data_IF_289200465845
#
_entry.id   IF_289200465845
#
_cell.length_a   1.000
_cell.length_b   1.000
_cell.length_c   1.000
_cell.angle_alpha   90.00
_cell.angle_beta   90.00
_cell.angle_gamma   90.00
#
_symmetry.space_group_name_H-M   'P 1'
#
loop_
_entity.id
_entity.type
_entity.pdbx_description
1 polymer ?
#
# COMPACT_ATOMS: atom_id res chain seq x y z
N UNK A 1 -19.08 -0.54 0.54
CA UNK A 1 -18.41 -1.90 0.25
C UNK A 1 -17.23 -1.76 -0.01
N UNK A 2 -15.76 -2.06 0.46
CA UNK A 2 -14.83 -1.89 0.01
C UNK A 2 -14.48 -2.55 -1.45
N UNK A 3 -13.68 -2.45 -2.57
CA UNK A 3 -13.36 -3.14 -3.73
C UNK A 3 -12.88 -3.75 -3.19
N UNK A 4 -13.53 -4.82 -4.35
CA UNK A 4 -11.90 -6.60 -4.00
C UNK A 4 -10.56 -6.18 -4.17
N UNK A 5 -10.43 -5.53 -5.16
CA UNK A 5 -8.83 -5.06 -5.40
C UNK A 5 -8.44 -4.38 -4.04
N UNK A 6 -8.63 -3.59 -3.62
CA UNK A 6 -8.28 -2.94 -2.24
C UNK A 6 -8.22 -3.97 -1.26
N UNK A 7 -9.26 -4.87 -0.98
CA UNK A 7 -9.05 -5.93 -0.17
C UNK A 7 -7.52 -6.86 -0.31
N UNK A 8 -8.05 -7.35 -1.90
CA UNK A 8 -6.68 -8.05 -1.97
C UNK A 8 -5.10 -7.41 -1.42
N UNK A 9 -5.44 -6.02 -1.70
CA UNK A 9 -4.03 -5.55 -1.63
C UNK A 9 -3.76 -5.30 -0.40
N UNK A 10 -4.77 -4.97 0.87
CA UNK A 10 -4.45 -5.02 1.60
C UNK A 10 -3.82 -6.00 2.50
N UNK A 11 -4.77 -7.11 2.20
CA UNK A 11 -3.94 -8.75 2.52
C UNK A 11 -2.68 -8.78 2.49
N UNK A 12 -2.24 -8.10 1.14
CA UNK A 12 -1.17 -8.53 0.64
C UNK A 12 0.06 -7.60 1.46
N UNK A 13 -0.54 -6.82 1.24
CA UNK A 13 0.38 -5.69 2.71
C UNK A 13 0.53 -5.88 3.95
N UNK A 14 -0.57 -6.52 4.63
CA UNK A 14 -0.79 -7.19 5.91
C UNK A 14 0.33 -8.11 6.17
N UNK A 15 0.45 -8.94 4.77
CA UNK A 15 1.10 -10.41 4.86
C UNK A 15 2.34 -9.75 4.54
N UNK A 16 3.02 -8.66 3.68
CA UNK A 16 4.53 -8.20 3.58
C UNK A 16 5.04 -7.58 4.71
N UNK A 17 4.04 -7.06 5.71
CA UNK A 17 4.54 -6.23 6.73
C UNK A 17 4.54 -7.15 7.78
N UNK A 18 4.14 -8.56 8.15
CA UNK A 18 3.82 -9.17 8.92
C UNK A 18 2.47 -9.00 9.88
N UNK A 19 1.26 -8.63 9.52
CA UNK A 19 0.08 -8.15 10.38
C UNK A 19 -0.99 -9.01 9.52
N UNK A 20 -1.13 -9.55 10.72
CA UNK A 20 -3.02 -10.29 10.70
C UNK A 20 -3.90 -9.83 10.19
N UNK A 21 -4.61 -9.93 9.46
CA UNK A 21 -5.81 -9.71 8.61
C UNK A 21 -7.13 -10.24 9.30
N UNK A 22 -7.78 -9.50 9.30
CA UNK A 22 -9.33 -10.10 9.45
C UNK A 22 -10.42 -9.08 8.92
N UNK A 23 -11.48 -10.22 8.17
CA UNK A 23 -12.73 -9.48 7.57
C UNK A 23 -13.68 -9.54 8.07
N UNK A 24 -14.89 -9.35 8.41
CA UNK A 24 -16.04 -8.79 9.35
C UNK A 24 -17.10 -8.48 8.29
N UNK A 25 -18.19 -8.70 7.98
CA UNK A 25 -19.44 -7.82 7.47
C UNK A 25 -19.22 -6.31 6.85
N UNK A 26 -18.58 -5.61 8.07
CA UNK A 26 -18.95 -4.09 7.85
C UNK A 26 -17.37 -3.46 7.91
N UNK A 27 -16.44 -4.26 8.15
CA UNK A 27 -14.78 -3.49 8.81
C UNK A 27 -13.94 -4.68 8.26
N UNK A 28 -12.79 -3.90 8.39
CA UNK A 28 -11.19 -5.04 8.18
C UNK A 28 -10.55 -4.34 9.54
N UNK A 29 -10.43 -5.73 10.16
CA UNK A 29 -9.61 -5.62 11.26
C UNK A 29 -7.96 -6.06 10.92
N UNK A 30 -6.80 -5.22 10.74
CA UNK A 30 -5.38 -5.37 11.10
C UNK A 30 -4.80 -5.24 11.98
N UNK A 31 -4.05 -6.46 12.63
CA UNK A 31 -3.13 -6.73 13.80
C UNK A 31 -1.98 -6.46 13.44
N UNK A 32 -1.09 -6.20 14.95
CA UNK A 32 0.24 -6.98 15.16
C UNK A 32 0.44 -7.22 16.54
N UNK A 33 1.34 -7.14 17.26
CA UNK A 33 2.45 -6.89 18.69
C UNK A 33 1.76 -5.76 18.91
N UNK A 34 2.41 -4.23 17.57
CA UNK A 34 1.93 -2.94 17.85
C UNK A 34 0.78 -2.31 17.59
N UNK A 35 0.35 -2.91 16.31
CA UNK A 35 -0.21 -2.19 15.70
C UNK A 35 -1.73 -2.34 15.84
N UNK A 36 -2.85 -1.88 15.88
CA UNK A 36 -4.01 -2.16 15.75
C UNK A 36 -5.35 -1.16 14.47
N UNK A 37 -5.36 -1.97 13.61
CA UNK A 37 -6.44 -0.84 12.55
C UNK A 37 -7.49 -1.32 12.34
N UNK A 38 -8.34 -0.49 12.11
CA UNK A 38 -10.22 -0.71 12.11
C UNK A 38 -9.91 0.04 10.55
N UNK A 39 -11.03 -0.42 9.43
CA UNK A 39 -10.94 0.19 8.14
C UNK A 39 -12.01 -0.40 8.10
N UNK A 40 -13.65 0.55 8.31
CA UNK A 40 -14.81 0.64 8.04
C UNK A 40 -15.35 1.65 6.71
N UNK A 41 -15.76 0.83 5.77
CA UNK A 41 -16.51 1.39 4.41
C UNK A 41 -17.59 2.45 4.70
N UNK A 42 -17.21 3.79 4.42
CA UNK A 42 -18.37 4.71 4.17
C UNK A 42 -19.29 4.50 2.27
N UNK A 43 -20.02 5.84 2.83
CA UNK A 43 -20.51 6.07 1.29
C UNK A 43 -19.02 6.77 -0.42
N UNK A 44 -19.63 6.42 -1.04
CA UNK A 44 -19.04 7.30 -2.26
C UNK A 44 -17.23 6.80 -2.09
N UNK A 45 -16.86 5.79 -2.02
CA UNK A 45 -15.38 5.89 -1.95
C UNK A 45 -14.41 6.31 -0.61
N UNK A 46 -15.29 6.69 0.56
CA UNK A 46 -14.89 6.82 1.24
C UNK A 46 -14.76 5.50 2.42
N UNK A 47 -13.62 5.83 3.27
CA UNK A 47 -13.29 5.12 4.52
C UNK A 47 -12.87 5.35 5.82
N UNK A 48 -13.78 5.55 6.59
CA UNK A 48 -13.18 5.28 7.82
C UNK A 48 -12.15 4.54 8.44
N UNK A 49 -11.00 5.28 8.77
CA UNK A 49 -9.92 4.41 9.48
C UNK A 49 -9.75 4.77 11.06
N UNK A 50 -9.53 3.82 12.09
CA UNK A 50 -9.59 4.02 12.90
C UNK A 50 -7.61 3.04 13.68
N UNK A 51 -7.17 3.87 14.12
CA UNK A 51 -5.66 3.18 14.62
C UNK A 51 -4.85 3.39 15.39
N UNK A 52 -4.49 2.41 16.81
CA UNK A 52 -3.92 2.98 17.79
C UNK A 52 -2.82 3.98 17.77
N UNK A 53 -2.69 4.85 18.98
CA UNK A 53 -1.72 5.71 19.06
C UNK A 53 -0.95 5.44 20.09
N UNK A 54 -0.08 6.32 21.16
CA UNK A 54 0.51 6.10 22.31
C UNK A 54 -0.59 6.57 23.20
N UNK A 55 -1.50 7.55 23.29
CA UNK A 55 -2.52 8.20 23.93
C UNK A 55 -3.62 7.90 23.58
N UNK A 56 -3.90 6.96 22.61
CA UNK A 56 -5.25 6.49 22.31
C UNK A 56 -5.64 6.15 21.01
N UNK A 57 -6.64 6.35 20.39
CA UNK A 57 -6.78 5.76 19.49
C UNK A 57 -7.08 7.43 18.18
N UNK A 58 -6.60 7.46 16.75
CA UNK A 58 -6.59 8.11 16.15
C UNK A 58 -8.41 7.55 14.98
N UNK A 59 -9.19 8.54 14.36
CA UNK A 59 -9.97 8.29 13.70
C UNK A 59 -9.59 9.71 12.50
N UNK A 60 -9.25 8.99 10.96
CA UNK A 60 -9.21 9.12 10.32
C UNK A 60 -10.56 8.97 8.84
N UNK A 61 -10.65 10.19 8.09
CA UNK A 61 -11.85 10.04 6.83
C UNK A 61 -11.13 10.21 6.32
N UNK A 62 -11.39 9.00 4.60
CA UNK A 62 -9.87 9.04 3.61
C UNK A 62 -10.88 8.49 2.35
N UNK A 63 -10.35 9.04 0.94
CA UNK A 63 -10.93 8.23 -0.10
C UNK A 63 -10.00 7.04 0.02
N UNK A 64 -10.74 5.49 -0.79
CA UNK A 64 -10.42 4.47 -0.78
C UNK A 64 -9.37 4.54 -1.42
N UNK A 65 -8.50 5.11 -2.43
CA UNK A 65 -6.89 5.00 -3.11
C UNK A 65 -5.92 5.76 -1.60
N UNK A 66 -6.41 6.57 -0.73
CA UNK A 66 -5.48 7.01 0.34
C UNK A 66 -5.12 5.87 0.86
N UNK A 67 -5.67 4.71 1.07
CA UNK A 67 -5.49 3.18 1.98
C UNK A 67 -4.41 3.26 1.97
N UNK A 68 -3.31 3.25 1.05
CA UNK A 68 -1.77 2.34 0.29
C UNK A 68 -1.09 3.33 1.55
N UNK A 69 -1.62 4.45 1.60
CA UNK A 69 -0.41 5.27 2.08
C UNK A 69 -0.36 5.36 3.73
N UNK A 70 -1.74 5.27 4.22
CA UNK A 70 -1.83 5.16 5.36
C UNK A 70 -1.49 3.87 6.17
N UNK A 71 -1.55 3.13 5.86
CA UNK A 71 -1.47 1.74 6.03
C UNK A 71 0.02 0.96 6.17
N UNK A 72 0.40 1.44 5.15
CA UNK A 72 2.04 1.68 4.70
C UNK A 72 2.77 2.40 5.81
N UNK A 73 2.37 3.38 6.10
CA UNK A 73 2.85 4.36 7.22
C UNK A 73 2.46 4.10 8.47
N UNK A 74 1.35 3.51 8.67
CA UNK A 74 1.56 2.62 10.12
C UNK A 74 1.97 1.18 10.73
N UNK A 75 2.23 0.65 9.34
CA UNK A 75 3.08 -0.47 9.61
C UNK A 75 4.31 -0.43 9.60
N UNK A 76 5.25 0.28 9.34
CA UNK A 76 6.73 0.68 9.66
C UNK A 76 6.91 2.20 10.55
N UNK A 77 5.67 2.38 11.29
CA UNK A 77 6.41 3.41 12.57
C UNK A 77 6.94 2.69 13.50
N UNK A 78 8.04 3.72 14.00
CA UNK A 78 9.19 3.18 14.88
C UNK A 78 8.30 3.40 16.26
N UNK A 79 7.72 3.87 16.87
CA UNK A 79 6.55 4.52 18.19
C UNK A 79 5.43 4.32 17.49
N UNK A 80 4.32 5.11 18.47
CA UNK A 80 2.95 4.80 18.27
C UNK A 80 2.65 6.21 18.00
N UNK A 81 3.24 6.86 17.00
CA UNK A 81 2.75 8.38 16.66
C UNK A 81 1.45 8.56 15.60
N UNK A 82 1.25 9.49 15.15
CA UNK A 82 0.35 10.05 14.98
C UNK A 82 0.44 10.15 13.05
N UNK A 83 -0.16 9.18 12.33
CA UNK A 83 0.30 9.18 10.85
C UNK A 83 -0.17 10.48 9.68
N UNK A 84 0.88 11.00 9.09
CA UNK A 84 0.57 11.91 7.90
C UNK A 84 0.23 11.43 6.65
N UNK A 85 -0.98 11.89 6.06
CA UNK A 85 -0.87 11.40 4.85
C UNK A 85 -0.39 12.56 3.51
N UNK A 86 0.13 11.98 2.56
CA UNK A 86 0.63 12.61 1.91
C UNK A 86 -0.47 13.40 0.95
N UNK A 87 -0.04 15.01 0.65
CA UNK A 87 -1.39 15.46 0.35
C UNK A 87 -1.66 15.41 -1.26
N UNK A 88 -0.59 14.96 -1.83
CA UNK A 88 -0.61 14.37 -3.45
C UNK A 88 -0.94 13.41 -3.79
N UNK A 89 -1.19 13.08 -5.65
CA UNK A 89 -1.98 12.51 -6.18
C UNK A 89 -0.98 10.87 -6.02
N UNK A 90 -1.02 9.80 -5.96
CA UNK A 90 -0.51 8.34 -5.61
C UNK A 90 0.31 8.15 -6.68
N UNK A 91 1.45 7.66 -6.90
CA UNK A 91 2.15 7.30 -7.56
C UNK A 91 1.85 6.38 -8.62
N UNK A 92 2.50 6.85 -10.02
CA UNK A 92 2.10 6.21 -11.28
C UNK A 92 3.31 5.56 -12.06
N UNK A 93 2.67 5.09 -13.07
CA UNK A 93 3.62 4.28 -14.32
C UNK A 93 4.54 6.00 -14.96
N UNK A 94 3.96 7.22 -14.75
CA UNK A 94 5.00 7.72 -15.23
C UNK A 94 6.49 8.31 -14.40
N UNK A 95 6.12 8.12 -13.27
CA UNK A 95 6.88 8.47 -12.04
C UNK A 95 7.96 7.60 -12.13
N UNK A 96 7.33 6.10 -12.59
CA UNK A 96 8.38 5.02 -12.73
C UNK A 96 9.65 5.17 -14.37
N UNK A 97 8.58 5.60 -15.21
CA UNK A 97 9.66 5.97 -15.81
C UNK A 97 10.74 7.21 -15.75
N UNK A 98 10.21 8.70 -15.17
CA UNK A 98 10.71 9.54 -14.31
C UNK A 98 11.90 8.84 -14.08
N UNK A 99 11.83 7.80 -12.84
CA UNK A 99 12.95 6.99 -12.09
C UNK A 99 13.75 6.08 -12.68
N UNK A 100 13.61 5.23 -13.64
CA UNK A 100 13.79 4.09 -14.37
C UNK A 100 14.26 4.55 -15.72
N UNK A 101 13.49 5.73 -16.29
CA UNK A 101 13.84 6.18 -17.81
C UNK A 101 13.47 4.94 -19.07
N UNK A 102 13.54 3.94 -18.47
CA UNK A 102 13.04 3.09 -19.87
C UNK A 102 11.78 1.96 -18.83
N UNK A 103 10.41 2.50 -19.68
CA UNK A 103 9.58 1.53 -18.71
C UNK A 103 9.23 0.25 -19.43
N UNK A 104 9.50 0.16 -21.08
CA UNK A 104 9.35 -0.98 -21.50
C UNK A 104 10.33 -2.52 -21.00
N UNK A 105 11.73 -1.50 -20.85
CA UNK A 105 12.64 -3.04 -20.16
C UNK A 105 12.61 -2.95 -18.37
N UNK A 106 11.41 -2.03 -17.77
CA UNK A 106 11.23 -2.42 -16.04
C UNK A 106 10.32 -3.13 -16.56
N UNK A 107 9.46 -2.89 -17.42
CA UNK A 107 8.34 -3.87 -17.74
C UNK A 107 8.56 -4.89 -17.91
N UNK A 108 9.42 -5.48 -18.88
CA UNK A 108 10.01 -6.80 -19.45
C UNK A 108 10.51 -7.74 -18.01
N UNK A 109 11.36 -6.55 -17.60
CA UNK A 109 12.20 -7.13 -15.96
C UNK A 109 11.21 -7.36 -14.90
N UNK A 110 9.39 -6.69 -15.32
CA UNK A 110 9.04 -7.49 -14.16
C UNK A 110 8.07 -8.65 -14.10
N UNK A 111 8.07 -8.47 -15.59
CA UNK A 111 7.76 -9.98 -15.92
C UNK A 111 8.36 -11.09 -16.00
N UNK A 112 9.77 -10.86 -16.19
CA UNK A 112 10.44 -11.85 -15.59
C UNK A 112 10.43 -12.02 -14.28
N UNK A 113 10.18 -11.13 -13.37
CA UNK A 113 9.65 -11.81 -12.00
C UNK A 113 8.75 -12.28 -11.61
N UNK A 114 7.32 -12.47 -12.56
CA UNK A 114 6.35 -12.96 -12.60
C UNK A 114 6.45 -14.37 -12.94
N UNK A 115 7.19 -14.23 -14.10
CA UNK A 115 7.41 -15.66 -14.43
C UNK A 115 8.57 -16.82 -13.59
N UNK A 116 9.02 -16.13 -13.37
CA UNK A 116 9.69 -17.01 -12.32
C UNK A 116 9.40 -17.13 -10.79
N UNK A 117 8.00 -16.84 -10.62
CA UNK A 117 7.37 -17.04 -9.55
C UNK A 117 8.63 -16.82 -8.11
N UNK A 118 9.05 -15.31 -8.38
CA UNK A 118 9.47 -14.52 -7.61
C UNK A 118 8.23 -13.79 -6.40
N UNK A 119 8.94 -14.21 -4.99
CA UNK A 119 7.76 -13.77 -4.00
C UNK A 119 8.43 -12.38 -3.65
N UNK A 120 9.23 -11.95 -3.74
CA UNK A 120 9.42 -10.77 -3.09
C UNK A 120 11.10 -10.11 -3.32
N UNK A 121 11.04 -8.80 -3.95
CA UNK A 121 12.45 -8.56 -4.22
C UNK A 121 12.33 -6.91 -4.38
N UNK A 122 13.08 -6.20 -3.78
CA UNK A 122 13.26 -4.49 -3.45
C UNK A 122 14.14 -4.54 -4.74
N UNK A 123 13.10 -3.35 -5.25
CA UNK A 123 13.87 -2.95 -6.69
C UNK A 123 14.75 -1.72 -6.40
N UNK A 124 14.53 -1.16 -5.65
CA UNK A 124 15.51 -0.03 -5.32
C UNK A 124 14.09 1.40 -5.94
N UNK A 125 15.25 2.32 -6.41
CA UNK A 125 14.65 3.64 -6.52
C UNK A 125 15.24 4.59 -5.77
N UNK A 126 15.34 6.07 -6.16
CA UNK A 126 16.28 7.18 -5.43
C UNK A 126 14.67 7.76 -4.78
N UNK A 127 13.55 8.36 -6.32
CA UNK A 127 12.81 8.75 -4.83
C UNK A 127 11.50 8.03 -4.92
N UNK A 128 11.29 6.91 -6.26
CA UNK A 128 10.39 5.90 -6.23
C UNK A 128 10.73 4.75 -5.56
N UNK A 129 10.53 4.73 -4.07
CA UNK A 129 10.87 3.42 -3.80
C UNK A 129 9.71 2.52 -4.06
N UNK A 130 10.94 1.02 -5.08
CA UNK A 130 9.89 0.50 -5.70
C UNK A 130 10.42 -1.24 -4.94
N UNK A 131 9.02 -1.68 -4.55
CA UNK A 131 9.41 -3.52 -3.83
C UNK A 131 8.31 -4.19 -4.83
N UNK A 132 8.57 -5.11 -5.24
CA UNK A 132 7.77 -6.58 -5.80
C UNK A 132 7.61 -7.11 -4.53
N UNK A 133 6.20 -7.83 -4.34
CA UNK A 133 5.87 -8.69 -3.88
C UNK A 133 4.58 -9.26 -4.65
N UNK A 134 4.88 -10.61 -4.51
CA UNK A 134 3.71 -11.70 -5.03
C UNK A 134 2.75 -11.42 -6.22
N UNK A 135 3.59 -10.76 -7.67
CA UNK A 135 2.78 -10.02 -8.57
C UNK A 135 2.38 -8.82 -8.45
N UNK A 136 3.00 -8.11 -7.61
CA UNK A 136 2.05 -6.63 -7.11
C UNK A 136 2.98 -5.62 -6.71
N UNK A 137 3.82 -4.74 -7.71
CA UNK A 137 4.37 -3.22 -7.45
C UNK A 137 3.77 -2.69 -6.13
N UNK A 138 4.30 -2.14 -4.71
CA UNK A 138 4.32 -1.51 -4.24
C UNK A 138 5.34 -0.03 -4.73
N UNK A 139 4.67 1.05 -4.68
CA UNK A 139 5.43 2.57 -4.40
C UNK A 139 5.42 3.21 -3.44
N UNK A 140 6.39 3.55 -3.35
CA UNK A 140 6.35 4.48 -2.35
C UNK A 140 7.39 5.75 -2.19
N UNK A 141 6.82 6.76 -2.00
CA UNK A 141 7.96 8.30 -1.83
C UNK A 141 8.78 8.43 -1.45
N UNK A 142 10.06 8.54 -1.43
CA UNK A 142 11.19 8.97 -0.13
C UNK A 142 10.83 10.25 0.50
N UNK A 143 10.28 10.99 -0.02
CA UNK A 143 10.72 12.41 0.39
C UNK A 143 8.92 12.49 0.64
N UNK A 144 8.33 12.05 0.61
CA UNK A 144 6.85 12.24 1.14
C UNK A 144 5.64 13.33 -0.02
N UNK A 145 6.24 13.57 -0.61
CA UNK A 145 5.78 14.60 -1.68
C UNK A 145 3.86 13.61 -2.76
N UNK A 146 4.43 12.27 -3.00
CA UNK A 146 3.51 11.55 -3.62
C UNK A 146 2.92 10.77 -2.41
N UNK A 147 1.77 10.12 -3.00
CA UNK A 147 1.35 8.70 -1.84
C UNK A 147 1.66 7.78 -2.51
N UNK A 148 1.59 6.55 -1.67
CA UNK A 148 1.72 5.45 -2.05
C UNK A 148 0.54 4.66 -2.89
N UNK A 149 1.11 3.48 -3.72
CA UNK A 149 0.44 3.11 -4.35
C UNK A 149 0.75 1.73 -4.53
N UNK A 150 -0.30 0.22 -5.17
CA UNK A 150 -0.10 -0.54 -5.16
C UNK A 150 -0.44 -1.42 -6.49
N UNK A 151 0.23 -1.51 -7.33
CA UNK A 151 -0.35 -2.04 -8.30
C UNK A 151 -0.69 -4.00 -9.08
N UNK A 152 -1.35 -4.42 -9.28
CA UNK A 152 -1.78 -6.00 -9.28
C UNK A 152 -1.17 -5.88 -10.59
N UNK A 153 -0.13 -6.49 -10.86
CA UNK A 153 0.52 -6.86 -12.31
C UNK A 153 -0.03 -8.46 -12.83
N UNK A 154 -1.46 -8.15 -13.06
CA UNK A 154 -1.98 -9.29 -13.69
C UNK A 154 -1.28 -9.84 -14.95
N UNK A 155 -1.36 -11.41 -15.47
CA UNK A 155 -0.58 -11.98 -16.78
C UNK A 155 -1.11 -10.91 -17.61
N UNK A 156 -2.03 -10.30 -17.97
CA UNK A 156 -3.19 -9.67 -18.85
C UNK A 156 -2.49 -8.06 -19.33
N UNK A 157 -1.52 -7.57 -18.87
CA UNK A 157 -0.69 -6.27 -18.68
C UNK A 157 -0.69 -5.50 -17.32
N UNK A 158 0.47 -4.70 -17.59
CA UNK A 158 0.56 -3.34 -16.83
C UNK A 158 -0.09 -2.57 -17.07
#
# INVERSE_FOLDING_TARGET
>A
MISQIIKKNIKLLSERFNHEISYYENEILIKSEKNFIEIIPQHQKRLLVKYNREDGIDELEILDFEIYDLVINIFRRKELETVTLNLSFPLNLEDLEEEFGDLNKFEEYLMSLVESNTDYINIGGNRVLTEFYKNTLILRDDIGHAKSNVINLSNDKI
#
